data_IF_589857099061
#
_entry.id   IF_589857099061
#
_cell.length_a   1.000
_cell.length_b   1.000
_cell.length_c   1.000
_cell.angle_alpha   90.00
_cell.angle_beta   90.00
_cell.angle_gamma   90.00
#
_symmetry.space_group_name_H-M   'P 1'
#
loop_
_entity.id
_entity.type
_entity.pdbx_description
1 polymer ?
#
# COMPACT_ATOMS: atom_id res chain seq x y z
N UNK A 1 14.07 -6.82 0.82
CA UNK A 1 12.77 -5.54 0.04
C UNK A 1 12.40 -4.57 0.81
N UNK A 2 12.45 -3.56 0.02
CA UNK A 2 11.96 -2.35 0.87
C UNK A 2 10.53 -2.13 0.11
N UNK A 3 9.25 -2.70 0.66
CA UNK A 3 8.18 -2.28 0.27
C UNK A 3 8.15 -0.71 0.92
N UNK A 4 7.99 0.30 -0.22
CA UNK A 4 7.83 2.10 0.24
C UNK A 4 6.31 2.27 0.82
N UNK A 5 5.95 1.93 1.59
CA UNK A 5 4.43 2.24 2.10
C UNK A 5 4.03 3.73 2.06
N UNK A 6 2.97 4.12 1.39
CA UNK A 6 2.73 5.80 1.10
C UNK A 6 3.01 6.64 2.30
N UNK A 7 3.37 5.96 3.82
CA UNK A 7 2.86 6.59 4.57
C UNK A 7 4.80 6.57 4.91
N UNK A 8 5.99 6.80 4.27
CA UNK A 8 6.97 5.78 4.70
C UNK A 8 7.39 7.21 5.85
N UNK A 9 7.56 8.33 5.64
CA UNK A 9 7.85 9.40 7.07
C UNK A 9 7.59 8.99 7.99
N UNK A 10 6.08 8.72 8.71
CA UNK A 10 5.33 7.83 9.54
C UNK A 10 5.80 6.56 10.22
N UNK A 11 6.80 5.86 9.61
CA UNK A 11 6.90 4.76 10.13
C UNK A 11 8.49 4.73 10.74
N UNK A 12 8.17 3.56 11.91
CA UNK A 12 10.16 3.96 12.43
C UNK A 12 10.35 1.82 12.80
N UNK A 13 11.27 1.52 12.40
CA UNK A 13 11.78 0.88 12.34
C UNK A 13 12.65 0.35 13.67
N UNK A 14 13.14 -0.56 14.18
CA UNK A 14 13.65 -1.35 15.29
C UNK A 14 14.92 -1.76 13.95
N UNK A 15 16.25 -0.69 14.28
CA UNK A 15 17.67 -0.75 13.64
C UNK A 15 18.30 -2.35 13.97
N UNK A 16 18.71 -3.00 13.46
CA UNK A 16 19.41 -4.02 13.88
C UNK A 16 20.96 -4.03 14.09
N UNK A 17 21.22 -3.00 14.25
CA UNK A 17 22.72 -2.42 14.36
C UNK A 17 22.66 -1.92 15.67
N UNK A 18 21.82 -0.83 16.08
CA UNK A 18 21.68 0.54 17.29
C UNK A 18 20.89 -0.52 17.93
N UNK A 19 19.76 -1.25 17.71
CA UNK A 19 18.56 -1.59 18.95
C UNK A 19 17.14 0.12 18.55
N UNK A 20 17.86 0.90 18.24
CA UNK A 20 16.59 2.35 18.20
C UNK A 20 15.91 1.75 17.17
N UNK A 21 14.80 2.70 17.77
CA UNK A 21 13.71 2.73 16.30
C UNK A 21 13.83 4.24 15.43
N UNK A 22 14.37 3.69 14.62
CA UNK A 22 14.76 4.91 13.35
C UNK A 22 13.89 4.85 12.34
N UNK A 23 13.47 6.27 11.52
CA UNK A 23 12.75 6.44 10.29
C UNK A 23 13.60 5.45 9.18
N UNK A 24 13.15 5.04 8.13
CA UNK A 24 12.94 4.17 7.18
C UNK A 24 14.68 4.92 6.38
N UNK A 25 15.02 6.19 6.21
CA UNK A 25 15.80 6.88 6.11
C UNK A 25 17.36 6.56 6.71
N UNK A 26 16.80 6.62 8.03
CA UNK A 26 18.10 6.02 8.57
C UNK A 26 18.00 4.45 9.50
N UNK A 27 17.40 3.50 9.23
CA UNK A 27 17.31 1.80 9.13
C UNK A 27 18.38 1.53 8.53
N UNK A 28 19.65 0.04 9.06
CA UNK A 28 20.44 0.11 8.37
C UNK A 28 20.32 -0.61 7.52
N UNK A 29 19.22 -1.39 7.07
CA UNK A 29 18.65 -2.54 5.72
C UNK A 29 18.45 -1.14 4.67
N UNK A 30 17.77 0.07 4.58
CA UNK A 30 18.09 0.51 3.93
C UNK A 30 19.27 1.06 2.55
N UNK A 31 20.41 0.98 3.52
CA UNK A 31 21.57 1.49 2.90
C UNK A 31 21.68 0.23 1.71
N UNK A 32 21.50 -1.05 2.02
CA UNK A 32 21.55 -2.41 1.40
C UNK A 32 20.70 -2.07 0.27
N UNK A 33 19.88 -1.58 0.48
CA UNK A 33 18.43 -1.67 -0.70
C UNK A 33 19.00 -0.63 -1.51
N UNK A 34 19.58 0.82 -1.34
CA UNK A 34 20.19 1.59 -2.25
C UNK A 34 21.26 1.31 -2.82
N UNK A 35 22.45 0.65 -2.29
CA UNK A 35 23.65 -0.58 -2.88
C UNK A 35 23.05 -1.04 -3.94
N UNK A 36 21.95 -2.15 -3.73
CA UNK A 36 22.01 -2.63 -4.41
C UNK A 36 20.86 -1.61 -5.91
N UNK A 37 19.97 -0.86 -5.49
CA UNK A 37 19.60 -0.29 -6.75
C UNK A 37 20.69 0.51 -7.50
N UNK A 38 22.03 0.83 -7.27
CA UNK A 38 22.99 1.68 -7.20
C UNK A 38 23.76 0.56 -8.45
N UNK A 39 23.91 -0.64 -7.70
CA UNK A 39 24.57 -1.60 -8.32
C UNK A 39 23.57 -2.16 -10.13
N UNK A 40 22.05 -2.18 -9.41
CA UNK A 40 21.16 -2.67 -11.10
C UNK A 40 21.66 -1.66 -11.61
N UNK A 41 21.54 -0.03 -11.36
CA UNK A 41 21.50 0.75 -12.59
C UNK A 41 23.12 0.80 -13.04
N UNK A 42 24.09 1.03 -12.41
CA UNK A 42 25.38 0.23 -13.17
C UNK A 42 25.61 -0.81 -14.15
N UNK A 43 25.11 -1.81 -13.27
CA UNK A 43 24.71 -3.12 -14.40
C UNK A 43 24.21 -2.83 -15.52
N UNK A 44 23.01 -1.65 -15.79
CA UNK A 44 22.07 -1.27 -16.97
C UNK A 44 21.13 -2.12 -16.74
N UNK A 45 20.49 -2.65 -15.61
CA UNK A 45 18.74 -3.58 -15.48
C UNK A 45 18.37 -2.99 -14.87
N UNK A 46 18.16 -1.36 -14.67
CA UNK A 46 17.70 -0.39 -14.24
C UNK A 46 18.18 0.44 -14.74
N UNK A 47 17.15 1.47 -15.26
CA UNK A 47 17.44 3.04 -16.15
C UNK A 47 16.26 4.18 -15.80
N UNK A 48 16.99 4.87 -15.65
CA UNK A 48 15.81 6.39 -15.54
C UNK A 48 15.47 6.65 -17.12
N UNK A 49 13.81 6.71 -16.67
CA UNK A 49 12.83 6.88 -17.90
C UNK A 49 13.45 8.56 -18.66
N UNK A 50 14.51 8.42 -20.00
CA UNK A 50 14.26 9.20 -20.35
C UNK A 50 13.67 10.50 -20.55
N UNK A 51 14.10 11.89 -20.39
CA UNK A 51 13.76 12.90 -20.47
C UNK A 51 12.82 13.11 -21.98
N UNK A 52 11.52 13.36 -22.03
CA UNK A 52 10.35 13.45 -22.81
C UNK A 52 9.59 12.45 -23.14
N UNK A 53 9.63 11.14 -22.46
CA UNK A 53 8.93 10.08 -23.03
C UNK A 53 8.02 9.79 -22.16
N UNK A 54 7.08 9.35 -22.13
CA UNK A 54 5.73 8.65 -21.11
C UNK A 54 6.11 7.45 -20.92
N UNK A 55 6.08 7.34 -19.51
CA UNK A 55 6.18 5.54 -19.00
C UNK A 55 5.86 4.89 -19.51
N UNK A 56 4.42 4.74 -19.74
CA UNK A 56 3.78 4.18 -20.59
C UNK A 56 4.18 3.42 -21.93
N UNK A 57 4.92 4.22 -22.56
CA UNK A 57 5.78 4.11 -24.29
C UNK A 57 6.92 2.83 -23.54
N UNK A 58 6.97 3.72 -22.47
CA UNK A 58 8.92 3.05 -22.24
C UNK A 58 7.77 1.11 -21.76
N UNK A 59 7.06 1.19 -21.36
CA UNK A 59 6.67 -0.30 -20.32
C UNK A 59 6.26 -0.95 -21.53
N UNK A 60 5.63 -0.22 -22.40
CA UNK A 60 5.22 -1.02 -23.66
C UNK A 60 5.25 -2.15 -24.60
N UNK A 61 7.05 -1.60 -24.20
CA UNK A 61 7.95 -2.07 -25.15
C UNK A 61 8.70 -3.19 -24.66
N UNK A 62 8.02 -3.51 -23.20
CA UNK A 62 8.73 -4.73 -22.62
C UNK A 62 10.10 -4.70 -22.32
N UNK A 63 10.94 -3.57 -21.94
CA UNK A 63 11.84 -2.91 -21.77
C UNK A 63 12.48 -2.57 -20.13
N UNK A 64 11.45 -3.11 -19.28
CA UNK A 64 11.24 -2.58 -18.05
C UNK A 64 11.69 -3.54 -17.07
N UNK A 65 12.75 -3.67 -16.02
CA UNK A 65 13.26 -4.12 -14.94
C UNK A 65 12.63 -4.25 -13.53
N UNK A 66 11.04 -3.45 -13.66
CA UNK A 66 10.24 -3.25 -12.26
C UNK A 66 9.24 -2.45 -12.88
N UNK A 67 8.10 -2.81 -12.68
CA UNK A 67 6.52 -1.96 -13.04
C UNK A 67 5.78 -2.54 -12.27
N UNK A 68 5.14 -1.56 -11.69
CA UNK A 68 3.78 -1.43 -10.93
C UNK A 68 2.61 -1.77 -12.19
N UNK A 69 2.65 -3.28 -12.25
CA UNK A 69 1.06 -3.90 -12.85
C UNK A 69 0.12 -3.26 -12.93
N UNK A 70 -0.54 -2.04 -12.22
CA UNK A 70 -1.77 -0.85 -12.02
C UNK A 70 -2.74 -2.12 -11.82
N UNK A 71 -3.04 -2.78 -12.76
CA UNK A 71 -4.17 -3.39 -12.31
C UNK A 71 -3.61 -5.71 -12.53
N UNK A 72 -4.33 -5.95 -11.10
CA UNK A 72 -3.93 -7.82 -11.10
C UNK A 72 -3.95 -8.45 -12.48
N UNK A 73 -5.47 -7.87 -13.37
CA UNK A 73 -6.06 -8.80 -14.15
C UNK A 73 -5.00 -8.62 -15.77
N UNK A 74 -4.27 -7.33 -15.59
CA UNK A 74 -2.97 -7.70 -16.79
C UNK A 74 -2.10 -8.54 -16.98
N UNK A 75 -1.65 -9.29 -15.75
CA UNK A 75 -1.23 -10.27 -15.50
C UNK A 75 -1.70 -11.79 -16.17
N UNK A 76 -3.06 -11.60 -16.38
CA UNK A 76 -4.33 -12.75 -17.24
C UNK A 76 -4.77 -12.43 -18.41
N UNK A 77 -4.76 -10.83 -18.75
CA UNK A 77 -5.09 -11.59 -20.51
C UNK A 77 -6.33 -9.54 -20.37
N UNK A 78 -6.14 -9.25 -19.43
CA UNK A 78 -7.17 -7.82 -19.89
C UNK A 78 -6.20 -6.62 -20.01
N UNK A 79 -5.77 -6.19 -21.33
CA UNK A 79 -5.18 -5.16 -21.54
C UNK A 79 -3.52 -6.40 -21.57
N UNK A 80 -3.20 -7.51 -21.63
CA UNK A 80 -2.24 -8.02 -20.95
C UNK A 80 -1.07 -8.17 -22.11
N UNK A 81 -1.71 -8.23 -22.97
CA UNK A 81 -0.96 -8.31 -24.72
C UNK A 81 0.05 -6.73 -24.32
N UNK A 82 -0.49 -5.57 -23.89
CA UNK A 82 0.03 -4.51 -23.69
C UNK A 82 1.09 -4.52 -23.08
N UNK A 83 1.27 -4.55 -21.77
CA UNK A 83 1.80 -4.45 -21.07
C UNK A 83 2.53 -5.96 -20.38
N UNK A 84 3.86 -6.34 -19.61
CA UNK A 84 4.47 -6.80 -18.89
C UNK A 84 3.35 -7.46 -17.65
N UNK A 85 3.40 -8.61 -17.18
CA UNK A 85 4.45 -9.76 -18.19
C UNK A 85 3.88 -10.05 -19.52
N UNK A 86 3.07 -9.77 -19.92
CA UNK A 86 2.14 -10.43 -21.28
C UNK A 86 2.77 -9.66 -22.60
N UNK A 87 3.05 -8.54 -22.43
CA UNK A 87 4.00 -8.01 -23.71
C UNK A 87 5.19 -9.11 -23.37
N UNK A 88 5.70 -8.98 -22.85
CA UNK A 88 6.73 -10.10 -23.10
C UNK A 88 6.45 -11.10 -23.05
N UNK A 89 5.84 -12.32 -22.62
CA UNK A 89 5.46 -13.69 -22.80
C UNK A 89 4.89 -13.53 -24.05
N UNK A 90 3.99 -12.59 -24.66
CA UNK A 90 3.87 -12.81 -26.14
C UNK A 90 4.26 -12.52 -27.26
N UNK A 91 5.48 -11.53 -27.29
CA UNK A 91 6.06 -10.63 -28.03
C UNK A 91 7.97 -11.58 -27.95
N UNK A 92 8.25 -11.38 -26.74
CA UNK A 92 9.62 -11.22 -26.87
C UNK A 92 10.33 -12.53 -26.26
N UNK A 93 9.75 -13.18 -25.35
CA UNK A 93 10.46 -13.81 -24.30
C UNK A 93 9.20 -14.82 -23.72
N UNK A 94 8.57 -15.79 -24.09
CA UNK A 94 7.63 -16.75 -23.89
C UNK A 94 8.01 -17.93 -22.50
N UNK A 95 9.08 -17.78 -22.34
CA UNK A 95 10.14 -18.24 -21.26
C UNK A 95 10.32 -17.90 -20.15
N UNK A 96 10.14 -16.37 -20.00
CA UNK A 96 10.22 -15.21 -19.00
C UNK A 96 9.61 -15.51 -17.79
N UNK A 97 10.79 -15.62 -16.78
CA UNK A 97 10.23 -15.86 -15.55
C UNK A 97 10.04 -14.34 -14.67
N UNK A 98 8.82 -14.25 -14.25
CA UNK A 98 8.61 -13.04 -13.19
C UNK A 98 8.74 -13.25 -11.82
N UNK A 99 9.16 -12.38 -11.13
CA UNK A 99 8.72 -12.28 -9.93
C UNK A 99 7.55 -11.08 -9.59
N UNK A 100 6.41 -11.81 -9.16
CA UNK A 100 5.60 -10.46 -8.56
C UNK A 100 5.70 -10.67 -7.09
N UNK A 101 5.24 -9.40 -6.65
CA UNK A 101 5.15 -8.67 -5.60
C UNK A 101 3.95 -7.81 -5.13
N UNK A 102 3.39 -7.92 -3.77
CA UNK A 102 2.32 -6.71 -3.94
C UNK A 102 2.83 -5.66 -3.63
N UNK A 103 2.17 -4.98 -3.94
CA UNK A 103 2.28 -3.38 -3.13
C UNK A 103 1.71 -3.63 -1.58
N UNK A 104 2.80 -2.92 -0.70
CA UNK A 104 2.32 -2.71 0.55
C UNK A 104 0.93 -1.94 0.67
N UNK A 105 -0.15 -2.75 1.28
CA UNK A 105 -1.66 -1.50 1.84
C UNK A 105 -1.11 -1.10 3.27
N UNK A 106 -1.91 0.03 2.51
CA UNK A 106 -1.68 1.01 4.70
C UNK A 106 -2.62 0.00 5.39
N UNK A 107 -1.99 0.01 6.35
CA UNK A 107 -2.38 -1.08 7.66
C UNK A 107 -2.25 -2.31 7.71
N UNK A 108 -1.74 -2.65 6.68
CA UNK A 108 -0.92 -4.31 6.47
C UNK A 108 -2.26 -5.31 5.76
N UNK A 109 -2.94 -4.41 5.15
CA UNK A 109 -3.93 -5.03 4.74
C UNK A 109 -3.28 -4.99 2.53
N UNK A 110 -4.28 -6.40 2.18
CA UNK A 110 -3.44 -6.39 0.68
C UNK A 110 -4.36 -5.59 0.00
N UNK A 111 -3.43 -4.73 -0.67
CA UNK A 111 -4.04 -3.30 -1.72
C UNK A 111 -3.63 -3.83 -3.32
N UNK A 112 -4.79 -4.37 -4.14
CA UNK A 112 -4.53 -4.93 -5.14
C UNK A 112 -4.37 -3.23 -6.53
N UNK A 113 -4.60 -2.05 -6.17
CA UNK A 113 -4.95 -1.63 -7.01
C UNK A 113 -4.56 -0.15 -6.96
N UNK A 114 -4.10 0.61 -5.64
CA UNK A 114 -3.46 1.83 -5.59
C UNK A 114 -2.24 1.95 -4.26
N UNK A 115 -1.56 2.88 -3.97
CA UNK A 115 -1.56 3.55 -3.09
C UNK A 115 -2.58 4.61 -2.75
N UNK A 116 -3.45 4.23 -2.18
CA UNK A 116 -4.63 5.42 -1.77
C UNK A 116 -4.18 5.27 -0.17
N UNK A 117 -3.70 6.23 0.25
CA UNK A 117 -3.53 7.23 1.47
C UNK A 117 -5.36 7.09 1.29
N UNK A 118 -5.51 6.68 2.87
CA UNK A 118 -6.84 7.30 3.39
C UNK A 118 -7.76 8.27 3.46
N UNK A 119 -7.65 8.78 1.93
CA UNK A 119 -8.39 10.44 1.80
C UNK A 119 -9.46 10.75 0.40
N UNK A 120 -9.93 9.33 -0.62
CA UNK A 120 -10.34 9.56 -0.96
C UNK A 120 -12.12 9.34 -0.90
N UNK A 121 -12.24 8.78 0.14
CA UNK A 121 -13.50 8.78 0.53
C UNK A 121 -14.66 8.53 1.84
N UNK A 122 -13.53 9.51 2.63
CA UNK A 122 -14.17 9.95 3.97
C UNK A 122 -15.52 10.63 3.42
N UNK A 123 -16.54 10.01 4.03
CA UNK A 123 -17.81 10.77 5.26
C UNK A 123 -17.39 12.06 6.08
N UNK A 124 -17.36 13.11 5.27
CA UNK A 124 -16.79 14.29 5.32
C UNK A 124 -18.84 14.79 6.49
N UNK A 125 -18.39 14.95 7.53
CA UNK A 125 -19.91 14.91 7.93
C UNK A 125 -19.74 15.60 8.71
N UNK A 126 -20.13 17.23 8.17
CA UNK A 126 -20.64 18.36 8.28
C UNK A 126 -21.16 18.56 10.25
N UNK A 127 -21.20 20.06 10.49
CA UNK A 127 -21.40 19.93 11.98
C UNK A 127 -23.02 20.03 11.98
N UNK A 128 -23.77 18.72 12.14
CA UNK A 128 -25.24 18.18 12.09
C UNK A 128 -25.32 18.19 13.66
N UNK A 129 -26.29 17.96 13.99
CA UNK A 129 -27.05 17.66 15.55
C UNK A 129 -27.24 15.70 15.76
N UNK A 130 -26.76 15.53 16.53
CA UNK A 130 -26.89 14.44 17.51
C UNK A 130 -27.35 13.11 16.71
N UNK A 131 -28.23 13.90 16.61
CA UNK A 131 -29.61 12.34 16.27
C UNK A 131 -29.56 12.30 14.73
N UNK A 132 -29.09 13.55 14.15
CA UNK A 132 -28.64 13.10 12.71
C UNK A 132 -27.66 12.30 12.54
N UNK A 133 -26.33 12.66 13.14
CA UNK A 133 -25.26 11.69 13.13
C UNK A 133 -25.48 10.13 13.26
N UNK A 134 -26.56 10.26 14.59
CA UNK A 134 -26.63 8.57 15.13
C UNK A 134 -27.38 8.43 13.66
N UNK A 135 -28.39 8.46 13.27
CA UNK A 135 -29.30 7.95 12.21
C UNK A 135 -28.21 7.98 10.74
N UNK A 136 -27.22 9.26 10.41
CA UNK A 136 -26.29 8.47 9.37
C UNK A 136 -25.43 7.45 9.97
N UNK A 137 -24.72 6.95 11.07
CA UNK A 137 -24.12 6.06 11.65
C UNK A 137 -24.84 5.11 11.40
N UNK A 138 -26.17 4.53 11.92
CA UNK A 138 -27.14 3.80 12.07
C UNK A 138 -27.62 3.02 10.44
N UNK A 139 -27.24 3.72 9.30
CA UNK A 139 -27.54 3.35 7.93
C UNK A 139 -25.69 2.84 7.31
N UNK A 140 -25.51 3.03 8.00
CA UNK A 140 -23.71 2.77 7.51
C UNK A 140 -23.48 1.21 8.29
N UNK A 141 -24.26 1.39 9.28
CA UNK A 141 -24.26 0.00 10.28
C UNK A 141 -25.10 -1.06 9.27
N UNK A 142 -26.10 -0.53 9.11
CA UNK A 142 -26.94 -1.51 8.42
C UNK A 142 -26.29 -2.05 6.83
N UNK A 143 -25.97 -1.51 6.19
CA UNK A 143 -25.57 -1.25 5.09
C UNK A 143 -24.40 -1.78 4.95
N UNK A 144 -23.36 -1.87 5.59
CA UNK A 144 -21.92 -2.41 5.65
C UNK A 144 -21.50 -3.83 7.00
N UNK A 145 -22.18 -3.18 8.08
CA UNK A 145 -21.89 -5.06 8.77
C UNK A 145 -22.91 -5.77 9.49
N UNK A 146 -23.94 -5.49 8.84
CA UNK A 146 -24.99 -6.30 8.48
C UNK A 146 -25.03 -7.70 8.18
N UNK A 147 -25.73 -8.56 7.99
CA UNK A 147 -25.48 -10.21 6.84
C UNK A 147 -25.77 -9.95 5.41
N UNK A 148 -26.39 -8.41 5.24
CA UNK A 148 -27.11 -7.77 3.73
C UNK A 148 -25.96 -7.37 3.02
N UNK A 149 -24.83 -6.82 3.40
CA UNK A 149 -23.93 -5.59 2.86
C UNK A 149 -23.51 -6.07 1.52
N UNK A 150 -23.72 -7.19 1.40
CA UNK A 150 -23.57 -7.68 -0.16
C UNK A 150 -24.56 -6.96 -0.91
N UNK A 151 -26.05 -7.39 -0.77
CA UNK A 151 -26.93 -6.68 -0.92
C UNK A 151 -26.99 -5.25 -1.84
N UNK A 152 -26.47 -4.49 -1.06
CA UNK A 152 -26.40 -3.01 -0.80
C UNK A 152 -24.77 -2.55 -1.90
N UNK A 153 -24.02 -3.37 -2.27
CA UNK A 153 -22.65 -3.62 -2.59
C UNK A 153 -23.08 -3.68 -4.07
N UNK A 154 -23.73 -5.21 -4.27
CA UNK A 154 -24.00 -6.06 -5.55
C UNK A 154 -25.16 -6.31 -5.89
N UNK A 155 -26.54 -5.72 -4.98
CA UNK A 155 -27.63 -6.48 -5.46
C UNK A 155 -27.75 -7.67 -4.63
N UNK A 156 -29.11 -8.13 -5.29
CA UNK A 156 -29.89 -9.32 -4.79
C UNK A 156 -29.27 -10.20 -5.95
N UNK A 157 -28.46 -11.33 -4.74
CA UNK A 157 -27.82 -13.03 -5.58
C UNK A 157 -28.85 -13.86 -6.07
N UNK A 158 -28.82 -13.86 -7.33
CA UNK A 158 -29.55 -14.40 -8.78
C UNK A 158 -30.53 -13.70 -9.56
N UNK A 159 -30.60 -12.33 -9.05
CA UNK A 159 -31.20 -11.29 -9.70
C UNK A 159 -30.19 -10.31 -10.24
N UNK A 160 -29.34 -10.23 -9.69
CA UNK A 160 -28.50 -8.66 -9.78
C UNK A 160 -26.90 -9.48 -10.37
N UNK A 161 -26.51 -10.44 -9.99
CA UNK A 161 -24.83 -11.25 -10.12
C UNK A 161 -25.65 -12.70 -9.17
N UNK A 162 -24.19 -13.42 -9.66
CA UNK A 162 -23.97 -14.96 -9.67
C UNK A 162 -22.45 -15.18 -9.06
N UNK A 163 -22.45 -15.92 -8.12
CA UNK A 163 -20.86 -16.57 -8.17
C UNK A 163 -20.66 -17.37 -9.02
N UNK A 164 -19.17 -17.40 -9.29
CA UNK A 164 -18.99 -18.32 -10.55
C UNK A 164 -18.79 -19.50 -9.98
N UNK A 165 -18.62 -19.87 -8.51
CA UNK A 165 -18.29 -20.73 -7.25
C UNK A 165 -18.56 -20.66 -6.28
N UNK A 166 -17.91 -21.09 -5.16
CA UNK A 166 -18.28 -21.19 -3.68
C UNK A 166 -18.65 -19.44 -3.26
N UNK A 167 -19.52 -18.91 -2.65
CA UNK A 167 -20.13 -17.96 -2.18
C UNK A 167 -18.70 -17.38 -1.34
N UNK A 168 -18.51 -16.00 -1.54
CA UNK A 168 -17.72 -15.41 -0.38
C UNK A 168 -16.11 -15.65 -0.97
N UNK A 169 -15.81 -16.76 -1.97
CA UNK A 169 -14.33 -17.62 -2.64
C UNK A 169 -14.40 -17.26 -3.68
N UNK A 170 -15.57 -16.90 -4.66
CA UNK A 170 -15.16 -16.64 -5.95
C UNK A 170 -15.38 -14.96 -6.84
N UNK A 171 -15.37 -15.23 -8.14
CA UNK A 171 -15.78 -13.80 -8.21
C UNK A 171 -17.23 -13.68 -8.46
N UNK A 172 -17.83 -12.42 -8.67
CA UNK A 172 -19.04 -11.85 -9.25
C UNK A 172 -19.12 -12.02 -10.55
N UNK A 173 -20.06 -12.90 -11.18
CA UNK A 173 -20.97 -12.38 -12.47
C UNK A 173 -21.96 -11.72 -12.20
N UNK A 174 -21.68 -10.12 -12.75
CA UNK A 174 -23.20 -9.58 -12.93
C UNK A 174 -24.13 -9.94 -14.32
N UNK A 175 -25.13 -10.17 -13.83
CA UNK A 175 -26.17 -10.01 -14.96
C UNK A 175 -26.62 -8.92 -15.91
N UNK A 176 -26.98 -9.09 -17.22
CA UNK A 176 -27.38 -7.52 -18.15
C UNK A 176 -27.98 -6.92 -17.64
N UNK A 177 -28.22 -5.49 -17.21
CA UNK A 177 -29.05 -4.62 -16.63
C UNK A 177 -30.12 -4.80 -17.44
N UNK A 178 -30.01 -4.92 -18.87
CA UNK A 178 -31.25 -5.31 -19.67
C UNK A 178 -32.56 -6.60 -19.51
N UNK A 179 -31.76 -7.34 -18.34
CA UNK A 179 -32.96 -8.53 -18.35
C UNK A 179 -33.22 -8.57 -17.03
N UNK A 180 -32.72 -7.71 -15.97
CA UNK A 180 -33.37 -7.87 -14.82
C UNK A 180 -34.74 -6.96 -14.71
N UNK A 181 -35.41 -7.65 -14.19
CA UNK A 181 -36.82 -7.34 -13.62
C UNK A 181 -36.81 -6.29 -13.29
N UNK A 182 -37.85 -5.05 -14.13
CA UNK A 182 -37.85 -3.91 -13.62
C UNK A 182 -38.51 -3.69 -11.89
N UNK A 183 -38.53 -4.56 -10.96
CA UNK A 183 -38.91 -3.94 -9.84
C UNK A 183 -37.76 -4.32 -9.11
N UNK A 184 -36.48 -4.83 -9.47
CA UNK A 184 -35.19 -4.79 -9.27
C UNK A 184 -34.62 -4.22 -9.97
N UNK A 185 -34.77 -3.13 -11.11
CA UNK A 185 -33.39 -2.84 -12.06
C UNK A 185 -33.55 -1.23 -11.25
N UNK A 186 -32.30 -1.03 -11.49
CA UNK A 186 -31.48 -0.13 -10.87
C UNK A 186 -31.47 1.13 -12.00
N UNK A 187 -30.89 2.33 -11.72
CA UNK A 187 -31.03 3.48 -13.07
C UNK A 187 -30.41 3.15 -13.85
N UNK A 188 -30.62 2.18 -14.70
CA UNK A 188 -30.08 0.94 -15.78
C UNK A 188 -28.60 1.30 -15.91
N UNK A 189 -28.02 0.93 -14.70
CA UNK A 189 -25.88 0.67 -14.64
C UNK A 189 -26.21 -1.14 -14.17
N UNK A 190 -25.14 -1.94 -14.63
CA UNK A 190 -24.67 -3.28 -14.13
C UNK A 190 -24.39 -3.44 -12.35
N UNK A 191 -24.05 -1.52 -12.12
CA UNK A 191 -23.65 -1.48 -10.69
C UNK A 191 -24.62 -1.31 -9.72
N UNK A 192 -25.25 -2.23 -8.78
CA UNK A 192 -26.21 -1.14 -7.44
C UNK A 192 -25.39 -0.41 -6.41
N UNK A 193 -25.87 0.73 -6.22
CA UNK A 193 -25.34 1.84 -5.94
C UNK A 193 -24.47 1.84 -5.08
N UNK A 194 -23.13 2.35 -4.90
CA UNK A 194 -22.21 1.82 -4.38
C UNK A 194 -22.37 2.65 -2.39
N UNK A 195 -23.38 1.76 -1.75
CA UNK A 195 -23.15 2.43 -0.15
C UNK A 195 -21.67 1.30 0.06
N UNK A 196 -20.54 1.23 -0.84
CA UNK A 196 -19.64 0.29 -0.45
C UNK A 196 -18.26 1.36 0.08
N UNK A 197 -17.94 1.51 0.99
CA UNK A 197 -16.80 1.88 1.93
C UNK A 197 -16.04 0.75 2.04
N UNK A 198 -14.95 0.79 1.44
CA UNK A 198 -13.68 -0.24 1.14
C UNK A 198 -13.19 -0.59 2.85
N UNK A 199 -13.14 0.54 4.29
CA UNK A 199 -12.62 0.82 5.04
C UNK A 199 -13.45 0.07 5.99
N UNK A 200 -14.45 -0.42 5.96
CA UNK A 200 -15.52 -1.14 6.70
C UNK A 200 -15.76 -2.86 6.22
N UNK A 201 -15.02 -3.19 5.34
CA UNK A 201 -15.06 -4.27 4.73
C UNK A 201 -14.38 -5.47 5.60
N UNK A 202 -14.51 -6.46 6.32
CA UNK A 202 -13.65 -7.35 6.74
C UNK A 202 -13.32 -8.55 5.71
N UNK A 203 -13.59 -8.90 5.33
CA UNK A 203 -14.04 -9.94 3.87
C UNK A 203 -13.36 -9.16 2.21
N UNK A 204 -11.77 -9.28 2.53
CA UNK A 204 -11.32 -8.90 1.20
C UNK A 204 -11.51 -9.52 -0.23
N UNK A 205 -11.66 -10.95 -0.01
CA UNK A 205 -11.78 -11.65 -1.29
C UNK A 205 -13.56 -11.44 -1.97
N UNK A 206 -15.12 -11.33 -1.08
CA UNK A 206 -15.98 -10.66 -1.43
C UNK A 206 -15.88 -9.37 -1.54
N UNK A 207 -15.34 -8.41 -1.29
CA UNK A 207 -15.08 -7.17 -1.62
C UNK A 207 -14.13 -7.23 -3.11
N UNK A 208 -13.30 -7.87 -3.33
CA UNK A 208 -12.37 -7.58 -4.28
C UNK A 208 -12.44 -8.60 -5.57
N UNK A 209 -13.46 -9.56 -5.71
CA UNK A 209 -13.91 -10.76 -6.49
C UNK A 209 -13.79 -10.34 -7.68
N UNK A 210 -13.17 -9.22 -8.10
CA UNK A 210 -13.23 -9.05 -9.66
C UNK A 210 -12.28 -10.21 -10.68
N UNK A 211 -11.86 -10.57 -10.44
CA UNK A 211 -11.12 -11.37 -11.03
C UNK A 211 -10.40 -12.73 -10.48
N UNK A 212 -10.32 -14.01 -11.16
CA UNK A 212 -9.78 -15.42 -10.33
C UNK A 212 -8.51 -15.09 -9.74
N UNK A 213 -7.36 -14.04 -10.75
CA UNK A 213 -6.12 -13.99 -9.91
C UNK A 213 -6.34 -13.04 -9.00
N UNK A 214 -7.05 -11.83 -8.75
CA UNK A 214 -7.35 -11.36 -7.41
C UNK A 214 -7.13 -11.93 -5.80
N UNK A 215 -8.66 -13.04 -6.20
CA UNK A 215 -9.16 -14.13 -5.24
C UNK A 215 -7.74 -15.09 -4.81
N UNK A 216 -7.42 -16.09 -6.08
CA UNK A 216 -6.31 -16.25 -5.82
C UNK A 216 -5.17 -15.77 -5.12
N UNK A 217 -5.08 -14.86 -5.82
CA UNK A 217 -3.63 -13.76 -4.91
C UNK A 217 -4.00 -13.58 -3.19
N UNK A 218 -5.17 -12.97 -3.20
CA UNK A 218 -5.76 -12.43 -1.49
C UNK A 218 -5.75 -14.07 -0.73
N UNK A 219 -6.11 -15.26 -1.40
CA UNK A 219 -5.92 -16.68 -0.57
C UNK A 219 -4.77 -16.65 -0.34
N UNK A 220 -3.82 -16.82 -1.28
CA UNK A 220 -2.40 -17.16 -1.24
C UNK A 220 -1.43 -16.17 -0.02
N UNK A 221 -1.87 -14.62 -0.13
CA UNK A 221 -1.61 -13.68 0.78
C UNK A 221 -1.82 -14.02 1.95
N UNK A 222 -3.43 -14.31 2.57
CA UNK A 222 -3.76 -14.75 3.88
C UNK A 222 -3.47 -16.09 4.07
N UNK A 223 -2.97 -17.33 3.17
CA UNK A 223 -2.42 -18.39 3.50
C UNK A 223 -1.21 -18.04 3.95
N UNK A 224 -0.04 -16.83 3.92
CA UNK A 224 0.98 -17.08 3.41
C UNK A 224 1.74 -16.15 4.62
N UNK A 225 0.56 -16.23 5.38
CA UNK A 225 1.25 -14.91 6.59
C UNK A 225 0.73 -13.52 6.48
N UNK A 226 0.44 -13.02 5.39
CA UNK A 226 0.08 -11.68 4.91
C UNK A 226 0.91 -10.46 4.98
N UNK A 227 0.69 -10.06 5.63
CA UNK A 227 1.35 -8.93 6.53
C UNK A 227 2.19 -8.94 7.27
N UNK A 228 1.61 -9.94 8.13
CA UNK A 228 2.73 -10.86 8.96
C UNK A 228 3.89 -11.33 9.04
N UNK A 229 4.47 -12.16 8.16
CA UNK A 229 5.10 -13.01 7.38
C UNK A 229 6.02 -11.72 7.11
N UNK A 230 7.34 -12.30 8.43
CA UNK A 230 8.39 -11.08 8.20
C UNK A 230 9.67 -11.76 6.92
N UNK A 231 9.33 -13.17 6.21
CA UNK A 231 9.98 -13.85 5.06
C UNK A 231 9.51 -12.82 3.87
N UNK A 232 8.78 -12.57 3.65
CA UNK A 232 8.24 -11.33 2.40
C UNK A 232 8.01 -9.71 3.04
N UNK A 233 7.89 -8.85 4.51
CA UNK A 233 8.15 -7.79 4.79
C UNK A 233 9.21 -7.50 5.57
N UNK A 234 9.72 -6.20 5.40
CA UNK A 234 10.78 -5.67 6.72
C UNK A 234 8.81 -4.70 6.92
N UNK A 235 8.61 -4.90 8.05
CA UNK A 235 7.89 -4.54 8.82
C UNK A 235 7.72 -2.92 10.12
N UNK A 236 7.46 -1.88 9.67
CA UNK A 236 7.97 -1.15 10.71
C UNK A 236 7.43 -1.38 12.22
N UNK A 237 7.96 -1.31 13.17
CA UNK A 237 7.86 -1.73 14.52
C UNK A 237 6.89 -0.26 15.52
N UNK A 238 6.68 0.73 14.99
CA UNK A 238 6.08 2.19 15.33
C UNK A 238 5.64 2.98 14.47
N UNK A 239 4.32 3.82 14.70
CA UNK A 239 3.93 4.55 13.76
C UNK A 239 3.65 5.68 14.41
N UNK A 240 3.85 6.80 13.89
CA UNK A 240 3.78 8.46 14.27
C UNK A 240 2.67 8.84 13.41
N UNK A 241 1.04 8.50 14.55
CA UNK A 241 -0.39 8.89 14.23
C UNK A 241 -1.16 9.00 15.35
N UNK A 242 -2.28 9.37 14.87
CA UNK A 242 -3.16 9.70 15.93
C UNK A 242 -3.92 8.60 16.45
N UNK A 243 -3.76 7.75 15.66
CA UNK A 243 -4.33 6.28 16.18
C UNK A 243 -3.14 5.32 16.85
N UNK A 244 -2.39 5.62 17.04
CA UNK A 244 -1.20 5.28 18.06
C UNK A 244 -0.49 5.77 19.36
N UNK A 245 -1.42 6.99 19.14
CA UNK A 245 -0.33 7.92 19.94
C UNK A 245 -1.32 8.90 21.24
N UNK A 246 -1.15 9.16 21.94
CA UNK A 246 -2.03 9.80 22.79
C UNK A 246 -1.67 11.65 22.17
N UNK A 247 -3.31 12.32 22.46
CA UNK A 247 -2.68 13.86 21.67
C UNK A 247 -1.43 14.28 22.32
N UNK A 248 -1.65 14.32 23.49
CA UNK A 248 -0.18 14.90 23.94
C UNK A 248 1.51 14.60 23.35
N UNK A 249 1.46 13.35 23.13
CA UNK A 249 2.27 12.23 22.73
C UNK A 249 2.55 13.33 20.81
N UNK A 250 1.37 12.54 20.21
CA UNK A 250 1.17 13.53 19.01
C UNK A 250 1.43 14.54 18.72
N UNK A 251 1.25 15.62 19.58
CA UNK A 251 1.49 17.10 19.44
C UNK A 251 2.72 17.33 19.54
N UNK A 252 3.45 16.76 20.84
CA UNK A 252 4.79 16.68 21.06
C UNK A 252 6.01 16.41 19.88
N UNK A 253 5.48 15.16 19.54
CA UNK A 253 6.18 14.51 18.34
C UNK A 253 5.91 15.34 16.97
N UNK A 254 4.79 15.62 16.92
CA UNK A 254 4.73 16.86 15.34
C UNK A 254 5.63 18.19 15.35
N UNK A 255 5.61 18.44 17.00
CA UNK A 255 6.51 20.01 17.03
C UNK A 255 7.83 19.66 16.80
N UNK A 256 8.08 18.40 17.39
CA UNK A 256 9.84 18.57 17.44
C UNK A 256 10.05 17.90 15.20
N UNK A 257 9.03 17.33 14.95
CA UNK A 257 9.21 16.85 13.57
C UNK A 257 9.17 18.14 12.59
N UNK A 258 8.34 19.34 12.87
CA UNK A 258 8.21 19.92 12.15
C UNK A 258 9.33 20.95 12.11
N UNK A 259 10.00 20.84 13.43
CA UNK A 259 11.14 22.02 13.96
C UNK A 259 12.95 21.05 12.98
N UNK A 260 12.55 20.22 13.25
CA UNK A 260 13.95 19.47 12.41
C UNK A 260 13.34 18.88 10.89
N UNK A 261 12.59 18.43 10.42
CA UNK A 261 12.67 17.88 9.32
C UNK A 261 13.10 18.60 8.11
N UNK A 262 13.07 20.07 8.12
CA UNK A 262 13.85 21.02 6.99
C UNK A 262 15.32 20.68 7.00
N UNK A 263 16.03 20.35 7.95
CA UNK A 263 17.31 20.04 8.07
C UNK A 263 17.51 18.81 7.28
N UNK A 264 16.66 17.70 8.39
CA UNK A 264 17.05 16.12 7.88
C UNK A 264 16.58 16.07 6.60
N UNK A 265 15.81 16.55 5.99
CA UNK A 265 15.62 16.82 4.30
C UNK A 265 16.47 17.11 3.26
N UNK A 266 16.83 17.76 3.96
CA UNK A 266 18.39 18.32 2.99
C UNK A 266 19.63 17.67 2.71
N UNK A 267 19.58 16.74 4.38
CA UNK A 267 21.30 15.87 4.51
C UNK A 267 20.46 14.79 3.86
N UNK A 268 19.05 14.26 3.55
CA UNK A 268 18.86 13.11 3.02
C UNK A 268 18.84 13.50 1.42
N UNK A 269 18.25 14.43 1.19
CA UNK A 269 18.19 14.73 -0.21
C UNK A 269 19.59 14.95 -1.11
N UNK A 270 20.56 15.45 -0.47
CA UNK A 270 22.18 15.59 -0.68
C UNK A 270 22.74 14.40 -0.77
N UNK A 271 22.51 13.24 0.07
CA UNK A 271 22.96 11.89 -0.20
C UNK A 271 21.96 11.25 -0.81
N UNK A 272 20.96 11.33 -1.73
CA UNK A 272 19.90 10.12 -2.74
C UNK A 272 20.63 11.25 -4.09
N UNK A 273 20.91 12.44 -4.03
CA UNK A 273 21.13 13.16 -5.09
C UNK A 273 22.82 12.23 -5.89
N UNK A 274 23.53 12.63 -4.87
CA UNK A 274 24.91 11.75 -5.13
C UNK A 274 24.63 10.31 -5.66
N UNK A 275 23.92 9.46 -4.81
CA UNK A 275 23.78 8.36 -5.46
C UNK A 275 23.53 8.07 -6.19
N UNK A 276 22.02 9.14 -6.92
CA UNK A 276 21.49 9.24 -8.01
C UNK A 276 22.79 9.07 -9.38
N UNK A 277 23.54 9.72 -9.08
CA UNK A 277 24.73 10.30 -9.87
C UNK A 277 26.35 9.59 -9.60
N UNK A 278 26.01 8.01 -8.96
CA UNK A 278 27.31 7.55 -9.23
C UNK A 278 28.18 7.89 -8.06
N UNK A 279 28.06 9.12 -7.04
CA UNK A 279 29.10 9.74 -6.53
C UNK A 279 29.39 8.94 -5.22
N UNK A 280 28.53 7.72 -4.91
CA UNK A 280 28.91 6.71 -3.49
C UNK A 280 30.22 5.42 -3.65
N UNK A 281 31.41 6.33 -3.58
CA UNK A 281 32.55 4.88 -3.67
C UNK A 281 32.80 3.88 -2.48
N UNK A 282 32.31 4.41 -1.31
CA UNK A 282 32.47 3.11 -0.43
C UNK A 282 31.04 2.87 0.41
N UNK A 283 30.23 2.59 0.49
CA UNK A 283 28.79 2.54 0.88
C UNK A 283 28.85 2.49 2.47
N UNK A 284 29.29 1.51 3.05
CA UNK A 284 29.72 1.99 4.38
C UNK A 284 30.32 3.03 4.80
N UNK A 285 31.66 3.63 4.56
CA UNK A 285 31.93 5.15 5.09
C UNK A 285 30.75 6.13 5.09
N UNK A 286 30.43 6.60 3.81
CA UNK A 286 29.73 7.08 3.28
C UNK A 286 28.07 7.27 4.12
N UNK A 287 27.44 5.77 4.16
CA UNK A 287 26.78 5.90 5.05
C UNK A 287 26.77 6.10 6.73
N UNK A 288 27.84 5.99 7.32
CA UNK A 288 28.30 6.09 8.34
C UNK A 288 28.19 7.95 8.61
N UNK A 289 28.91 8.21 7.67
CA UNK A 289 29.00 10.23 7.64
C UNK A 289 28.16 10.63 7.27
N UNK A 290 26.91 9.51 6.55
CA UNK A 290 25.31 9.89 5.98
C UNK A 290 24.39 10.21 7.58
N UNK A 291 24.61 8.75 8.15
CA UNK A 291 24.11 8.58 9.59
C UNK A 291 24.40 10.09 10.91
N UNK A 292 25.84 9.78 10.62
CA UNK A 292 25.96 11.22 11.48
C UNK A 292 25.74 12.74 11.21
N UNK A 293 25.31 12.90 9.72
CA UNK A 293 25.15 13.96 9.42
C UNK A 293 23.21 14.05 9.94
N UNK A 294 22.53 12.97 9.81
CA UNK A 294 20.83 12.96 10.00
C UNK A 294 21.05 13.28 11.66
N UNK A 295 21.73 12.87 12.22
CA UNK A 295 21.92 13.01 13.67
C UNK A 295 22.31 14.53 14.52
N UNK A 296 23.30 14.84 13.60
CA UNK A 296 23.94 16.57 13.78
C UNK A 296 22.78 17.11 13.22
N UNK A 297 21.67 16.77 12.35
CA UNK A 297 20.47 17.41 12.05
C UNK A 297 19.46 17.79 12.73
N UNK A 298 19.16 16.88 13.57
CA UNK A 298 18.21 16.76 14.60
C UNK A 298 17.30 15.47 14.56
N UNK A 299 18.07 14.70 13.73
CA UNK A 299 16.84 12.84 14.05
C UNK A 299 17.20 12.05 15.61
N UNK A 300 18.14 13.07 16.15
CA UNK A 300 18.38 12.00 18.03
C UNK A 300 17.31 12.68 18.54
N UNK A 301 16.49 13.87 18.51
CA UNK A 301 15.38 14.32 19.15
C UNK A 301 14.16 13.37 18.65
N UNK A 302 13.95 13.08 17.19
CA UNK A 302 12.96 12.82 16.64
C UNK A 302 13.27 10.71 17.40
N UNK A 303 14.33 9.79 17.19
CA UNK A 303 14.50 8.95 17.64
C UNK A 303 14.72 8.64 19.32
N UNK A 304 15.39 9.89 20.18
CA UNK A 304 14.91 9.35 21.56
C UNK A 304 13.78 9.33 22.06
N UNK A 305 12.70 10.40 21.28
CA UNK A 305 11.23 10.21 21.48
C UNK A 305 10.72 9.09 21.11
N UNK A 306 10.96 8.40 20.17
CA UNK A 306 9.99 7.04 19.86
C UNK A 306 10.71 5.79 20.12
N UNK A 307 11.92 6.10 20.90
CA UNK A 307 12.03 5.43 21.51
C UNK A 307 12.07 5.08 23.70
N UNK A 308 10.83 6.02 23.58
CA UNK A 308 10.32 5.99 24.88
C UNK A 308 9.18 4.48 25.49
N UNK A 309 9.34 4.15 26.32
CA UNK A 309 8.37 3.04 26.76
C UNK A 309 6.77 3.05 26.29
N UNK A 310 6.52 4.81 26.63
CA UNK A 310 5.10 4.87 26.43
C UNK A 310 4.74 5.50 24.92
N UNK A 311 5.54 4.90 24.04
CA UNK A 311 5.49 4.87 22.33
C UNK A 311 5.66 3.80 22.42
N UNK A 312 4.29 3.28 21.94
CA UNK A 312 4.02 1.78 22.12
C UNK A 312 4.74 1.25 20.24
N UNK A 313 4.86 0.08 20.37
CA UNK A 313 5.19 -0.81 19.08
C UNK A 313 3.22 -1.33 18.80
N UNK A 314 3.18 -1.79 17.50
CA UNK A 314 2.18 -2.32 16.74
C UNK A 314 1.72 -3.56 17.58
N UNK A 315 2.56 -4.36 17.86
CA UNK A 315 2.95 -5.90 18.33
C UNK A 315 1.93 -5.61 19.84
N UNK A 316 2.34 -4.22 20.24
CA UNK A 316 1.07 -4.47 21.72
C UNK A 316 0.10 -3.92 21.70
N UNK A 317 -0.31 -3.43 20.47
CA UNK A 317 -2.12 -3.04 20.30
C UNK A 317 -2.38 -4.22 19.63
N UNK A 318 -1.95 -5.00 19.19
CA UNK A 318 -2.34 -6.17 18.82
C UNK A 318 -2.82 -7.39 19.95
N UNK A 319 -2.03 -7.01 20.71
CA UNK A 319 -1.99 -7.68 22.25
C UNK A 319 -3.12 -7.84 22.90
N UNK A 320 -3.75 -6.43 22.46
CA UNK A 320 -4.91 -5.97 23.32
C UNK A 320 -6.09 -6.45 22.90
N UNK A 321 -6.28 -7.50 21.87
CA UNK A 321 -7.40 -8.30 21.26
C UNK A 321 -7.52 -9.52 21.69
#
# INVERSE_FOLDING_TARGET
MFGVSSNSTANYYTDPVTGDYVPYYAYTPYKDYLRFFSEMEEKGYIRKLPQGLALLDVISLGMNGYNNIWDPDRVLGNDGSNFPPGSILLKSDPDATFVITVPQGEYGKFQPNANMAWRFYEYVVGNIPDAKLIRLLMLLEYSHFGENWLRYKAGIENVHYKWVGEPFKSPLVYNDPATIPKKYAGLGSAGFGQFGNQNFIGDTIAFRNWTPFIVQWIAWWEDHGGYYNEDIWIRPDKLFDASTMTPEQYQAFDALNKEFDPQITVVRNEFIDRMNKGQIANWDAEWEQYIEQLYAAGLEKLVEFMNKDEVKEFKYYASLN
#
